data_IF_849762824824
#
_entry.id   IF_849762824824
#
_cell.length_a   1.000
_cell.length_b   1.000
_cell.length_c   1.000
_cell.angle_alpha   90.00
_cell.angle_beta   90.00
_cell.angle_gamma   90.00
#
_symmetry.space_group_name_H-M   'P 1'
#
loop_
_entity.id
_entity.type
_entity.pdbx_description
1 polymer ?
#
# COMPACT_ATOMS: atom_id res chain seq x y z
N UNK A 1 8.68 -49.48 -27.19
CA UNK A 1 10.34 -48.99 -27.01
C UNK A 1 10.40 -47.49 -27.39
N UNK A 2 11.20 -47.28 -25.74
CA UNK A 2 12.07 -47.82 -24.59
C UNK A 2 11.21 -47.37 -23.63
N UNK A 3 11.39 -47.83 -22.42
CA UNK A 3 11.22 -48.08 -21.04
C UNK A 3 12.70 -47.38 -20.47
N UNK A 4 12.59 -46.14 -19.31
CA UNK A 4 13.88 -45.97 -18.42
C UNK A 4 13.13 -45.81 -17.39
N UNK A 5 13.68 -46.39 -16.01
CA UNK A 5 13.39 -46.31 -14.74
C UNK A 5 14.06 -45.32 -13.88
N UNK A 6 13.13 -45.75 -12.69
CA UNK A 6 13.27 -44.69 -11.43
C UNK A 6 14.40 -45.01 -10.79
N UNK A 7 15.07 -43.96 -9.77
CA UNK A 7 15.70 -43.86 -9.00
C UNK A 7 15.23 -42.95 -7.80
N UNK A 8 14.75 -43.23 -6.70
CA UNK A 8 14.46 -42.60 -5.85
C UNK A 8 15.44 -42.68 -4.64
N UNK A 9 16.50 -41.56 -3.94
CA UNK A 9 17.25 -41.30 -2.89
C UNK A 9 16.75 -41.27 -1.73
N UNK A 10 16.48 -41.99 -1.31
CA UNK A 10 16.02 -42.00 0.82
C UNK A 10 17.19 -41.35 1.65
N UNK A 11 17.16 -40.61 2.15
CA UNK A 11 18.06 -40.79 3.26
C UNK A 11 17.43 -40.61 4.25
N UNK A 12 18.33 -40.80 5.02
CA UNK A 12 17.88 -41.34 6.97
C UNK A 12 17.67 -40.45 7.68
N UNK A 13 16.90 -40.60 8.53
CA UNK A 13 16.47 -38.64 9.68
C UNK A 13 17.93 -40.08 10.85
N UNK A 14 18.37 -38.67 11.21
CA UNK A 14 19.25 -39.27 12.45
C UNK A 14 18.59 -38.64 13.75
N UNK A 15 17.99 -39.70 14.56
CA UNK A 15 17.26 -38.68 15.88
C UNK A 15 18.59 -38.56 16.85
N UNK A 16 18.26 -37.09 17.16
CA UNK A 16 18.93 -36.53 17.97
C UNK A 16 18.60 -36.31 19.77
N UNK A 17 18.69 -37.19 20.71
CA UNK A 17 18.72 -37.06 21.65
C UNK A 17 18.97 -35.91 22.79
N UNK A 18 17.65 -35.51 23.79
CA UNK A 18 17.96 -34.80 24.61
C UNK A 18 18.93 -35.09 25.50
N UNK A 19 19.90 -33.90 26.77
CA UNK A 19 19.74 -33.95 27.51
C UNK A 19 19.02 -32.67 28.66
N UNK A 20 18.41 -32.95 29.65
CA UNK A 20 17.77 -32.25 30.85
C UNK A 20 18.05 -30.79 31.16
N UNK A 21 17.16 -30.15 31.55
CA UNK A 21 17.51 -29.29 32.45
C UNK A 21 17.71 -29.38 34.02
N UNK A 22 17.92 -28.36 34.66
CA UNK A 22 17.97 -28.22 36.07
C UNK A 22 17.54 -26.82 36.43
N UNK A 23 16.35 -27.38 37.16
CA UNK A 23 15.55 -26.34 37.78
C UNK A 23 16.13 -26.10 39.14
N UNK A 24 16.28 -25.15 40.21
CA UNK A 24 16.13 -24.97 41.44
C UNK A 24 15.95 -23.11 41.65
N UNK A 25 15.61 -23.30 43.21
CA UNK A 25 13.64 -23.32 43.74
C UNK A 25 13.22 -21.68 44.25
N UNK A 26 12.57 -21.94 44.40
CA UNK A 26 11.24 -21.00 45.12
C UNK A 26 11.62 -20.50 46.51
N UNK A 27 11.24 -19.44 47.35
CA UNK A 27 11.15 -19.08 48.33
C UNK A 27 12.45 -17.60 49.15
N UNK A 28 12.31 -16.60 49.42
CA UNK A 28 12.77 -16.14 50.94
C UNK A 28 11.61 -14.81 51.09
N UNK A 29 10.73 -15.32 51.41
CA UNK A 29 9.63 -14.58 52.34
C UNK A 29 10.87 -13.32 53.30
N UNK A 30 10.74 -12.13 53.37
CA UNK A 30 11.04 -11.37 54.51
C UNK A 30 9.84 -10.38 54.69
N UNK A 31 9.58 -10.25 55.84
CA UNK A 31 8.93 -8.99 56.35
C UNK A 31 9.90 -8.57 57.17
N UNK A 32 9.82 -6.92 57.42
CA UNK A 32 10.10 -6.32 58.49
C UNK A 32 9.17 -5.28 58.23
N UNK A 33 9.19 -4.68 59.73
CA UNK A 33 7.61 -4.00 60.14
C UNK A 33 7.12 -2.91 59.76
N UNK A 34 5.93 -2.69 60.53
CA UNK A 34 4.97 -1.70 59.69
C UNK A 34 5.25 -0.67 61.00
N UNK A 35 5.86 0.46 60.50
CA UNK A 35 5.67 1.96 61.72
C UNK A 35 5.19 3.29 60.37
N UNK A 36 4.32 3.26 60.65
CA UNK A 36 3.59 4.49 60.43
C UNK A 36 4.29 6.08 60.59
N UNK A 37 4.61 7.09 60.02
CA UNK A 37 4.99 8.39 60.51
C UNK A 37 3.67 8.94 59.09
N UNK A 38 2.54 9.85 59.70
CA UNK A 38 1.80 10.74 58.99
C UNK A 38 2.71 11.45 58.59
N UNK A 39 2.86 11.71 56.59
CA UNK A 39 2.88 12.78 56.41
C UNK A 39 2.23 12.97 55.37
N UNK A 40 1.61 14.69 54.97
CA UNK A 40 0.85 14.96 54.04
C UNK A 40 1.39 14.88 52.83
N UNK A 41 0.88 13.67 51.97
CA UNK A 41 1.05 13.65 50.89
C UNK A 41 0.27 14.78 49.59
N UNK A 42 0.77 16.17 49.52
CA UNK A 42 0.26 16.83 48.36
C UNK A 42 0.35 15.86 47.03
N UNK A 43 -0.94 16.15 45.97
CA UNK A 43 -1.38 15.51 45.09
C UNK A 43 -0.42 16.23 44.18
N UNK A 44 0.67 15.86 43.50
CA UNK A 44 1.26 16.39 42.26
C UNK A 44 0.12 15.83 41.44
N UNK A 45 0.08 15.97 40.25
CA UNK A 45 -1.41 15.76 39.28
C UNK A 45 -0.36 15.07 37.76
N UNK A 46 -0.14 13.90 38.27
CA UNK A 46 0.58 12.97 37.06
C UNK A 46 -0.03 13.86 35.59
N UNK A 47 0.35 14.50 35.13
CA UNK A 47 0.19 14.94 33.43
C UNK A 47 1.69 14.89 32.50
N UNK A 48 1.93 13.99 32.65
CA UNK A 48 2.92 13.79 31.90
C UNK A 48 3.34 12.56 31.55
N UNK A 49 2.30 11.30 30.47
CA UNK A 49 2.95 10.45 30.55
C UNK A 49 2.49 9.79 29.24
N UNK A 50 1.13 10.24 28.42
CA UNK A 50 0.23 10.27 27.37
C UNK A 50 1.11 10.93 26.28
N UNK A 51 1.52 12.07 26.53
CA UNK A 51 2.07 13.03 25.41
C UNK A 51 3.82 12.43 24.92
N UNK A 52 4.37 11.61 25.89
CA UNK A 52 5.47 10.48 25.43
C UNK A 52 4.88 9.43 24.92
N UNK A 53 4.66 8.86 25.12
CA UNK A 53 4.20 7.34 24.76
C UNK A 53 3.94 7.81 23.10
N UNK A 54 2.52 8.84 23.25
CA UNK A 54 2.25 9.43 21.75
C UNK A 54 3.36 9.84 20.83
N UNK A 55 4.23 10.41 21.59
CA UNK A 55 5.33 11.14 20.60
C UNK A 55 6.41 9.97 20.01
N UNK A 56 6.85 9.28 21.00
CA UNK A 56 7.42 7.74 21.03
C UNK A 56 6.30 6.80 19.75
N UNK A 57 5.07 6.60 20.32
CA UNK A 57 4.80 6.29 19.33
C UNK A 57 4.89 6.51 17.73
N UNK A 58 4.76 7.76 17.37
CA UNK A 58 4.17 8.82 16.16
C UNK A 58 6.18 8.44 15.39
N UNK A 59 6.73 8.83 16.31
CA UNK A 59 8.56 8.75 16.00
C UNK A 59 8.91 7.23 15.65
N UNK A 60 8.46 6.25 16.07
CA UNK A 60 8.41 4.80 15.93
C UNK A 60 7.89 4.51 14.69
N UNK A 61 6.70 4.62 14.36
CA UNK A 61 5.72 4.56 13.29
C UNK A 61 6.77 5.13 12.22
N UNK A 62 7.44 6.59 12.32
CA UNK A 62 7.81 7.15 11.13
C UNK A 62 9.38 6.44 10.81
N UNK A 63 10.12 6.09 11.87
CA UNK A 63 11.11 4.99 11.44
C UNK A 63 11.42 3.97 10.32
N UNK A 64 9.54 3.08 10.89
CA UNK A 64 9.42 2.19 10.76
C UNK A 64 8.98 1.60 8.42
N UNK A 65 8.06 2.89 8.31
CA UNK A 65 7.14 2.91 7.37
C UNK A 65 7.92 2.64 6.21
N UNK A 66 8.94 2.92 5.70
CA UNK A 66 9.38 2.75 4.18
C UNK A 66 10.48 1.66 4.41
N UNK A 67 10.20 0.74 3.49
CA UNK A 67 11.48 -0.31 3.63
C UNK A 67 12.10 0.12 1.68
N UNK A 68 13.54 -0.69 1.62
CA UNK A 68 14.13 -0.47 0.67
C UNK A 68 13.06 -1.63 -0.52
N UNK A 69 12.90 -1.20 -1.84
CA UNK A 69 11.91 -1.68 -2.83
C UNK A 69 12.89 -3.25 -3.65
N UNK A 70 14.40 -2.81 -2.85
CA UNK A 70 15.53 -3.94 -3.51
C UNK A 70 15.49 -5.26 -2.26
N UNK A 71 15.26 -4.90 -1.61
CA UNK A 71 15.53 -5.78 -0.25
C UNK A 71 14.51 -6.01 0.89
N UNK A 72 13.59 -5.22 0.47
CA UNK A 72 12.65 -5.30 1.94
C UNK A 72 13.11 -4.70 3.11
N UNK A 73 14.56 -4.64 3.20
CA UNK A 73 15.09 -4.01 4.71
C UNK A 73 14.63 -2.91 4.94
N UNK A 74 14.55 -1.94 6.43
CA UNK A 74 14.20 -0.43 6.58
C UNK A 74 14.94 0.10 6.34
N UNK A 75 14.39 1.79 5.88
CA UNK A 75 15.03 3.02 5.33
C UNK A 75 15.33 3.76 6.26
N UNK A 76 16.39 4.32 6.49
CA UNK A 76 16.74 5.13 7.47
C UNK A 76 16.43 6.79 6.44
N UNK A 77 15.64 7.50 7.19
CA UNK A 77 15.21 8.60 6.56
C UNK A 77 16.67 9.45 7.23
N UNK A 78 17.12 10.81 6.63
CA UNK A 78 17.81 11.85 7.14
C UNK A 78 16.86 12.93 6.52
N UNK A 79 16.37 13.57 7.39
CA UNK A 79 15.31 14.44 7.24
C UNK A 79 14.36 14.60 8.18
N UNK A 80 13.42 15.64 8.26
CA UNK A 80 12.39 15.70 9.02
C UNK A 80 11.03 15.21 9.15
N UNK A 81 11.02 14.57 9.93
CA UNK A 81 10.08 13.53 10.62
C UNK A 81 8.69 13.95 9.66
N UNK A 82 7.69 13.25 9.58
CA UNK A 82 6.61 13.65 8.95
C UNK A 82 6.22 12.49 7.52
N UNK A 83 4.79 12.38 7.38
CA UNK A 83 4.05 11.86 5.92
C UNK A 83 3.81 12.99 4.96
N UNK A 84 3.97 14.91 5.71
CA UNK A 84 3.67 15.50 4.48
C UNK A 84 4.68 16.20 3.44
N UNK A 85 4.32 17.09 2.67
CA UNK A 85 4.76 17.56 1.70
C UNK A 85 6.09 17.76 1.83
N UNK A 86 6.23 18.80 3.06
CA UNK A 86 7.45 18.96 3.13
C UNK A 86 8.80 18.23 4.08
N UNK A 87 7.97 17.21 4.52
CA UNK A 87 8.76 16.72 5.13
C UNK A 87 9.59 15.63 4.11
N UNK A 88 8.90 15.35 3.25
CA UNK A 88 8.90 14.06 2.36
C UNK A 88 9.81 15.29 1.32
N UNK A 89 9.67 16.21 0.97
CA UNK A 89 10.69 16.84 -0.15
C UNK A 89 12.27 17.06 0.30
N UNK A 90 12.24 17.30 1.78
CA UNK A 90 13.59 17.75 2.57
C UNK A 90 13.82 16.32 3.26
N UNK A 91 13.54 15.65 2.60
CA UNK A 91 14.56 13.66 3.30
C UNK A 91 15.12 13.11 1.63
N UNK A 92 16.34 12.75 2.63
CA UNK A 92 16.83 11.64 1.83
C UNK A 92 16.28 10.32 2.55
N UNK A 93 16.78 9.25 2.14
CA UNK A 93 16.67 7.96 3.09
C UNK A 93 18.03 7.05 2.02
N UNK A 94 18.37 6.10 2.93
CA UNK A 94 19.16 5.44 3.09
C UNK A 94 18.81 3.91 3.41
N UNK A 95 19.15 2.68 2.67
CA UNK A 95 18.28 1.09 3.04
C UNK A 95 20.07 1.03 3.96
N UNK A 96 19.52 0.23 5.17
CA UNK A 96 20.26 -0.74 6.13
C UNK A 96 20.68 -2.11 5.69
N UNK A 97 20.62 -2.82 4.86
CA UNK A 97 20.89 -3.69 4.15
C UNK A 97 21.80 -3.62 2.75
N UNK A 98 21.41 -2.91 1.85
CA UNK A 98 22.22 -2.80 0.59
C UNK A 98 22.99 -1.31 0.14
N UNK A 99 22.80 -0.66 1.05
CA UNK A 99 23.85 0.81 1.23
C UNK A 99 22.72 1.36 0.27
N UNK A 100 22.11 0.97 -0.64
CA UNK A 100 21.25 1.23 -1.53
C UNK A 100 20.68 3.43 -0.89
N UNK A 101 20.75 4.40 -1.40
CA UNK A 101 20.20 5.84 -1.04
C UNK A 101 18.95 6.20 -2.21
N UNK A 102 17.94 6.70 -1.51
CA UNK A 102 17.35 7.63 -2.20
C UNK A 102 16.89 8.78 -2.18
N UNK A 103 16.45 9.41 -3.02
CA UNK A 103 15.91 11.15 -2.32
C UNK A 103 14.74 11.46 -3.19
N UNK A 104 14.19 12.56 -2.76
CA UNK A 104 13.39 13.33 -3.26
C UNK A 104 13.85 14.10 -4.62
N UNK A 105 12.48 13.97 -5.49
CA UNK A 105 12.75 15.03 -6.59
C UNK A 105 11.75 16.09 -6.77
N UNK A 106 12.08 16.76 -7.31
CA UNK A 106 11.21 18.20 -7.01
C UNK A 106 10.02 18.14 -5.73
N UNK A 107 9.10 17.19 -6.11
CA UNK A 107 7.84 17.22 -6.01
C UNK A 107 7.24 15.67 -5.00
N UNK A 108 7.55 14.84 -5.09
CA UNK A 108 7.67 13.43 -4.44
C UNK A 108 9.40 12.71 -4.22
N UNK A 109 9.02 11.86 -3.59
CA UNK A 109 10.09 10.92 -2.86
C UNK A 109 10.30 9.56 -4.18
N UNK A 110 11.46 9.62 -4.75
CA UNK A 110 11.68 8.35 -5.63
C UNK A 110 12.13 7.55 -5.22
N UNK A 111 11.38 6.10 -4.74
CA UNK A 111 11.76 4.79 -4.20
C UNK A 111 11.42 3.63 -5.34
N UNK A 112 11.60 4.13 -6.44
CA UNK A 112 12.07 3.19 -7.44
C UNK A 112 13.44 2.51 -7.01
N UNK A 113 13.12 1.33 -8.07
CA UNK A 113 14.75 0.55 -7.89
C UNK A 113 15.30 0.76 -8.74
N UNK A 114 15.53 1.74 -9.60
CA UNK A 114 16.46 2.54 -10.49
C UNK A 114 16.74 3.98 -10.13
N UNK A 115 15.96 4.29 -8.69
CA UNK A 115 16.48 6.09 -8.39
C UNK A 115 18.12 5.85 -8.10
N UNK A 116 18.30 6.87 -8.79
CA UNK A 116 19.51 7.44 -8.47
C UNK A 116 20.79 6.58 -10.15
N UNK A 117 20.16 5.98 -10.99
CA UNK A 117 20.92 5.11 -11.90
C UNK A 117 21.02 6.51 -12.82
N UNK A 118 22.06 6.70 -13.40
CA UNK A 118 22.27 7.18 -14.70
C UNK A 118 22.13 6.44 -16.30
N UNK A 119 21.82 5.07 -16.27
CA UNK A 119 22.66 4.90 -17.51
C UNK A 119 21.48 3.19 -17.63
N UNK A 120 20.35 3.69 -17.09
CA UNK A 120 19.39 3.02 -16.97
C UNK A 120 18.26 2.82 -17.62
N UNK A 121 18.10 2.57 -19.45
CA UNK A 121 16.92 2.41 -20.10
C UNK A 121 15.85 1.08 -20.04
N UNK A 122 14.55 1.94 -18.97
CA UNK A 122 13.90 0.77 -19.09
C UNK A 122 13.34 1.02 -20.36
N UNK A 123 12.82 -0.45 -20.42
CA UNK A 123 12.09 -0.91 -22.34
C UNK A 123 10.86 -0.49 -21.17
N UNK A 124 9.83 0.10 -21.90
CA UNK A 124 8.46 0.54 -21.39
C UNK A 124 7.69 0.34 -22.69
N UNK A 125 6.85 -0.74 -22.20
CA UNK A 125 5.67 -1.32 -23.14
C UNK A 125 4.64 -0.19 -23.41
N UNK A 126 4.36 -0.23 -24.99
CA UNK A 126 3.20 0.51 -24.93
C UNK A 126 2.14 1.02 -24.00
N UNK A 127 1.82 -0.03 -23.88
CA UNK A 127 0.80 -0.27 -22.99
C UNK A 127 0.95 0.76 -21.70
N UNK A 128 1.82 0.71 -20.65
CA UNK A 128 2.33 1.43 -19.55
C UNK A 128 2.33 2.88 -19.99
N UNK A 129 2.95 3.12 -21.71
CA UNK A 129 3.62 4.73 -21.94
C UNK A 129 2.25 5.78 -22.10
N UNK A 130 1.05 5.50 -21.74
CA UNK A 130 -0.10 6.17 -22.63
C UNK A 130 0.00 6.60 -21.48
N UNK A 131 -0.28 6.60 -20.53
CA UNK A 131 -0.84 7.20 -18.84
C UNK A 131 0.73 7.47 -18.31
N UNK A 132 1.96 8.07 -18.90
CA UNK A 132 3.25 8.23 -18.56
C UNK A 132 3.45 9.50 -19.50
N UNK A 133 2.49 9.80 -20.39
CA UNK A 133 2.43 10.53 -21.58
C UNK A 133 2.23 12.45 -20.84
N UNK A 134 2.87 13.22 -20.95
CA UNK A 134 2.56 14.83 -20.33
C UNK A 134 0.62 15.38 -20.31
N UNK A 135 0.40 14.86 -22.10
CA UNK A 135 -0.58 15.43 -22.68
C UNK A 135 -1.88 14.92 -21.56
N UNK A 136 -1.48 13.39 -22.10
CA UNK A 136 -2.61 12.13 -21.12
C UNK A 136 -3.05 12.79 -20.11
N UNK A 137 -1.68 12.41 -19.25
CA UNK A 137 -1.43 13.05 -17.63
C UNK A 137 -2.43 14.73 -17.73
N UNK A 138 -2.37 15.38 -18.44
CA UNK A 138 -3.07 16.70 -18.32
C UNK A 138 -4.11 16.75 -19.02
N UNK A 139 -4.91 15.99 -19.61
CA UNK A 139 -6.29 15.60 -19.86
C UNK A 139 -7.10 14.88 -19.08
N UNK A 140 -6.63 13.72 -18.44
CA UNK A 140 -7.10 12.80 -17.17
C UNK A 140 -7.85 13.66 -16.46
N UNK A 141 -8.14 14.13 -15.87
CA UNK A 141 -9.33 15.04 -14.66
C UNK A 141 -10.01 15.66 -15.81
N UNK A 142 -9.44 16.21 -16.65
CA UNK A 142 -9.73 17.27 -17.85
C UNK A 142 -10.63 16.87 -18.67
N UNK A 143 -11.41 15.53 -18.91
CA UNK A 143 -12.60 15.24 -19.82
C UNK A 143 -12.28 13.68 -20.51
N UNK A 144 -11.11 13.10 -19.80
CA UNK A 144 -10.88 11.96 -20.11
C UNK A 144 -11.45 10.60 -19.30
N UNK A 145 -11.22 10.72 -17.60
CA UNK A 145 -11.79 10.23 -17.19
C UNK A 145 -13.10 10.04 -16.77
N UNK A 146 -14.33 10.58 -17.39
CA UNK A 146 -15.46 11.10 -17.11
C UNK A 146 -15.76 10.28 -18.50
N UNK A 147 -15.00 9.46 -19.61
CA UNK A 147 -15.69 8.70 -20.30
C UNK A 147 -15.67 7.39 -19.84
N UNK A 148 -15.53 7.16 -18.56
CA UNK A 148 -15.43 5.91 -17.47
C UNK A 148 -17.15 5.66 -17.35
N UNK A 149 -17.60 6.24 -17.18
CA UNK A 149 -18.85 6.58 -16.80
C UNK A 149 -19.82 5.86 -17.86
N UNK A 150 -19.45 6.00 -18.94
CA UNK A 150 -19.77 4.58 -20.22
C UNK A 150 -19.72 3.67 -20.23
N UNK A 151 -18.75 2.98 -19.25
CA UNK A 151 -18.49 1.52 -19.09
C UNK A 151 -19.22 1.49 -17.42
N UNK A 152 -19.69 2.38 -17.32
CA UNK A 152 -20.66 1.66 -15.52
C UNK A 152 -20.22 2.29 -14.41
N UNK A 153 -18.94 3.37 -14.96
CA UNK A 153 -18.31 3.95 -13.36
C UNK A 153 -18.76 4.89 -12.90
N UNK A 154 -19.62 5.36 -11.49
CA UNK A 154 -20.40 5.96 -10.87
C UNK A 154 -19.84 7.51 -10.64
N UNK A 155 -19.28 7.80 -10.91
CA UNK A 155 -18.27 9.25 -11.30
C UNK A 155 -17.39 9.10 -9.86
N UNK A 156 -16.60 10.15 -9.72
CA UNK A 156 -15.74 10.27 -8.35
C UNK A 156 -16.45 10.47 -7.01
N UNK A 157 -17.50 11.08 -7.24
CA UNK A 157 -18.18 11.37 -5.59
C UNK A 157 -18.41 9.58 -5.19
N UNK A 158 -19.29 9.38 -6.20
CA UNK A 158 -20.01 8.32 -5.46
C UNK A 158 -18.66 6.90 -5.42
N UNK A 159 -18.13 6.73 -6.38
CA UNK A 159 -17.06 5.71 -6.05
C UNK A 159 -16.38 6.27 -4.89
N UNK A 160 -15.88 7.39 -4.54
CA UNK A 160 -15.03 7.77 -3.38
C UNK A 160 -15.64 7.01 -2.14
N UNK A 161 -16.82 7.45 -2.37
CA UNK A 161 -17.82 7.23 -0.69
C UNK A 161 -18.01 5.70 -0.90
N UNK A 162 -18.30 4.93 -2.17
CA UNK A 162 -18.38 3.61 -2.03
C UNK A 162 -16.87 3.03 -1.26
N UNK A 163 -16.06 3.42 -1.77
CA UNK A 163 -14.39 3.28 -1.20
C UNK A 163 -14.75 3.35 0.49
N UNK A 164 -14.50 4.31 0.79
CA UNK A 164 -14.56 4.84 2.12
C UNK A 164 -15.55 3.97 2.71
N UNK A 165 -16.94 3.53 2.60
CA UNK A 165 -18.18 2.54 3.03
C UNK A 165 -17.09 1.16 3.71
N UNK A 166 -16.43 0.74 2.62
CA UNK A 166 -15.43 -0.09 2.78
C UNK A 166 -14.23 0.24 3.77
N UNK A 167 -13.43 1.21 3.82
CA UNK A 167 -12.40 1.85 4.95
C UNK A 167 -12.89 2.05 6.09
N UNK A 168 -14.17 1.72 6.64
CA UNK A 168 -14.80 2.38 8.01
C UNK A 168 -13.59 1.84 8.91
N UNK A 169 -13.24 0.39 8.97
CA UNK A 169 -12.27 -0.61 9.95
C UNK A 169 -10.91 -0.03 9.60
N UNK A 170 -10.82 0.77 8.91
CA UNK A 170 -9.49 1.16 8.62
C UNK A 170 -9.04 2.93 9.11
N UNK A 171 -10.66 3.89 9.49
CA UNK A 171 -9.70 5.37 10.20
C UNK A 171 -9.02 5.49 10.99
N UNK A 172 -8.75 6.63 11.16
CA UNK A 172 -7.52 6.77 11.88
C UNK A 172 -6.07 6.09 11.05
N UNK A 173 -6.21 4.79 11.01
CA UNK A 173 -4.76 4.18 9.78
C UNK A 173 -4.01 4.89 8.49
N UNK A 174 -3.09 4.60 8.30
CA UNK A 174 -2.57 4.93 7.04
C UNK A 174 -2.93 4.31 5.95
N UNK A 175 -3.65 4.97 4.85
CA UNK A 175 -3.71 4.43 3.36
C UNK A 175 -3.15 5.21 2.57
N UNK A 176 -2.86 4.22 1.83
CA UNK A 176 -1.90 4.39 0.52
C UNK A 176 -2.89 4.19 -0.89
N UNK A 177 -2.79 5.06 -1.57
CA UNK A 177 -3.56 5.06 -3.10
C UNK A 177 -2.46 4.88 -3.98
N UNK A 178 -2.72 3.12 -4.79
CA UNK A 178 -1.38 3.19 -5.35
C UNK A 178 -2.24 3.06 -6.38
N UNK A 179 -1.09 3.74 -8.00
CA UNK A 179 -1.63 4.06 -9.25
C UNK A 179 -2.56 5.14 -9.07
N UNK A 180 -2.25 6.29 -8.24
CA UNK A 180 -2.96 7.39 -7.84
C UNK A 180 -3.68 8.13 -8.88
N UNK A 181 -2.60 8.35 -9.76
CA UNK A 181 -2.56 8.78 -11.28
C UNK A 181 -2.25 10.73 -10.71
N UNK A 182 -3.01 11.27 -11.26
CA UNK A 182 -3.45 13.11 -10.58
C UNK A 182 -3.78 12.66 -9.63
N UNK A 183 -3.71 11.81 -8.73
CA UNK A 183 -4.14 11.78 -7.25
C UNK A 183 -5.99 12.21 -6.77
N UNK A 184 -6.77 12.04 -7.42
CA UNK A 184 -8.15 12.69 -7.67
C UNK A 184 -8.65 12.17 -6.48
N UNK A 185 -8.17 10.70 -5.95
CA UNK A 185 -8.83 10.57 -4.63
C UNK A 185 -8.01 10.27 -3.54
N UNK A 186 -6.65 10.45 -3.76
CA UNK A 186 -5.61 10.99 -2.45
C UNK A 186 -6.02 12.29 -2.31
N UNK A 187 -6.37 13.67 -3.12
CA UNK A 187 -6.79 14.49 -2.52
C UNK A 187 -8.52 14.63 -0.99
N UNK A 188 -9.38 13.87 -2.20
CA UNK A 188 -10.65 13.49 -1.36
C UNK A 188 -10.27 12.87 0.11
N UNK A 189 -9.32 11.67 0.20
CA UNK A 189 -9.17 11.07 1.20
C UNK A 189 -8.58 12.05 2.46
N UNK A 190 -7.12 12.77 1.73
CA UNK A 190 -6.50 13.72 2.50
C UNK A 190 -7.76 14.80 3.26
N UNK A 191 -8.43 14.77 2.52
CA UNK A 191 -9.39 16.35 2.64
C UNK A 191 -10.25 15.67 3.78
N UNK A 192 -10.64 14.36 3.64
CA UNK A 192 -11.97 13.92 4.79
C UNK A 192 -11.44 13.88 6.05
N UNK A 193 -9.82 14.07 6.24
CA UNK A 193 -9.18 13.69 7.76
C UNK A 193 -9.57 12.60 8.16
N UNK A 194 -9.62 11.52 7.75
CA UNK A 194 -10.57 10.43 8.45
C UNK A 194 -9.47 9.25 8.89
N UNK A 195 -8.05 9.88 8.22
CA UNK A 195 -6.94 9.02 7.91
C UNK A 195 -5.58 9.75 8.81
N UNK A 196 -4.89 8.95 9.33
CA UNK A 196 -3.90 9.46 10.03
C UNK A 196 -2.51 9.79 8.81
N UNK A 197 -2.61 9.50 7.58
CA UNK A 197 -1.95 10.24 6.50
C UNK A 197 -2.39 9.19 5.25
N UNK A 198 -2.24 9.64 4.38
CA UNK A 198 -2.30 9.55 2.80
C UNK A 198 -0.88 9.54 1.98
N UNK A 199 -0.81 8.16 1.55
CA UNK A 199 0.34 8.52 0.83
C UNK A 199 -0.44 7.89 -1.07
N UNK A 200 -0.31 9.09 -1.87
CA UNK A 200 -0.46 9.34 -3.23
C UNK A 200 0.96 8.22 -3.96
N UNK A 201 0.92 7.24 -4.15
CA UNK A 201 1.79 6.47 -4.78
C UNK A 201 1.51 6.39 -6.27
N UNK A 202 2.35 6.40 -7.52
CA UNK A 202 2.77 6.34 -9.14
C UNK A 202 3.74 6.19 -9.45
N UNK A 203 4.23 5.45 -10.00
CA UNK A 203 5.20 4.81 -10.83
C UNK A 203 5.46 6.35 -12.29
N UNK A 204 4.23 7.16 -12.35
CA UNK A 204 4.62 7.92 -13.77
C UNK A 204 4.47 9.58 -13.17
N UNK A 205 6.27 9.79 -13.53
CA UNK A 205 6.67 11.41 -12.98
C UNK A 205 5.33 12.31 -13.28
N UNK A 206 5.06 11.87 -14.37
CA UNK A 206 4.21 13.31 -15.39
C UNK A 206 2.52 13.09 -14.02
N UNK A 207 2.01 12.24 -14.06
CA UNK A 207 0.74 12.22 -13.07
C UNK A 207 1.10 12.53 -11.73
N UNK A 208 2.08 12.27 -11.15
CA UNK A 208 2.95 12.94 -9.86
C UNK A 208 2.94 14.37 -9.82
N UNK A 209 3.28 14.90 -11.07
CA UNK A 209 3.53 16.59 -11.36
C UNK A 209 1.92 16.86 -11.51
N UNK A 210 0.98 16.41 -12.30
CA UNK A 210 -0.22 16.76 -11.78
C UNK A 210 -0.95 16.97 -10.48
N UNK A 211 -0.86 15.59 -9.67
CA UNK A 211 -0.91 15.49 -8.56
C UNK A 211 -0.55 16.81 -7.66
N UNK A 212 0.68 16.96 -7.83
CA UNK A 212 0.90 18.21 -7.05
C UNK A 212 0.69 19.43 -7.75
N UNK A 213 0.34 19.72 -8.84
CA UNK A 213 -0.07 21.12 -9.26
C UNK A 213 -1.81 21.25 -8.39
N UNK A 214 -2.52 19.74 -8.35
CA UNK A 214 -3.74 19.86 -8.23
C UNK A 214 -3.75 20.16 -6.14
N UNK A 215 -2.50 19.80 -5.85
CA UNK A 215 -2.47 19.72 -4.36
C UNK A 215 -2.34 21.17 -3.63
N UNK A 216 -1.11 21.60 -4.68
CA UNK A 216 -1.49 23.18 -4.81
C UNK A 216 -1.77 24.20 -5.00
N UNK A 217 -2.71 24.11 -6.03
CA UNK A 217 -4.10 24.85 -6.00
C UNK A 217 -5.46 25.09 -4.73
N UNK A 218 -5.20 23.64 -4.65
CA UNK A 218 -6.08 23.67 -2.33
C UNK A 218 -5.31 23.65 -1.48
N UNK A 219 -5.47 24.83 -1.43
CA UNK A 219 -4.31 25.39 -0.14
C UNK A 219 -4.88 24.53 1.10
N UNK A 220 -5.90 24.12 1.33
CA UNK A 220 -6.55 23.28 1.90
C UNK A 220 -5.66 21.89 2.32
N UNK A 221 -4.90 21.76 1.89
CA UNK A 221 -4.35 20.43 0.94
C UNK A 221 -2.78 20.34 1.39
N UNK A 222 -2.22 21.66 1.38
CA UNK A 222 -0.66 21.84 2.03
C UNK A 222 -0.77 21.67 2.96
N UNK A 223 -1.46 21.58 4.41
CA UNK A 223 -1.47 21.37 5.57
C UNK A 223 -1.96 19.51 6.37
N UNK A 224 -2.74 19.18 5.00
CA UNK A 224 -2.70 17.68 5.52
C UNK A 224 -1.58 16.90 5.33
N UNK A 225 -1.49 15.64 6.22
CA UNK A 225 -0.40 14.36 5.86
C UNK A 225 -0.90 13.83 4.66
N UNK A 226 -0.91 14.46 3.64
CA UNK A 226 -0.51 14.01 2.33
C UNK A 226 1.17 13.50 1.70
N UNK A 227 1.88 12.98 1.15
CA UNK A 227 2.64 12.63 0.91
C UNK A 227 2.47 12.02 -0.76
N UNK A 228 4.09 12.29 -1.41
CA UNK A 228 3.73 11.91 -3.27
C UNK A 228 5.32 10.96 -3.04
N UNK A 229 4.49 10.00 -3.99
CA UNK A 229 5.76 8.43 -3.51
C UNK A 229 5.71 8.47 -5.27
N UNK A 230 7.13 8.15 -5.58
CA UNK A 230 7.00 7.45 -6.69
C UNK A 230 7.66 5.87 -6.56
N UNK A 231 7.02 5.17 -6.65
CA UNK A 231 7.22 3.63 -7.28
C UNK A 231 6.68 2.78 -8.07
N UNK A 232 6.90 1.52 -8.05
CA UNK A 232 6.38 0.28 -8.30
C UNK A 232 5.12 -0.44 -7.60
N UNK A 233 3.87 -0.94 -8.26
CA UNK A 233 3.10 -1.36 -7.85
C UNK A 233 4.03 -2.92 -7.53
N UNK A 234 4.64 -3.34 -8.04
CA UNK A 234 5.07 -4.70 -7.91
C UNK A 234 6.44 -4.96 -6.55
N UNK A 235 6.54 -4.03 -5.97
CA UNK A 235 7.79 -3.35 -5.33
C UNK A 235 7.45 -2.75 -4.55
N UNK A 236 6.41 -2.28 -3.34
CA UNK A 236 6.06 -1.16 -3.00
C UNK A 236 6.80 -1.04 -1.47
N UNK A 237 7.25 0.00 -1.49
CA UNK A 237 8.61 0.61 -0.95
C UNK A 237 8.10 1.05 0.75
N UNK A 238 7.16 0.04 1.63
CA UNK A 238 6.37 -0.15 2.43
C UNK A 238 6.95 -1.33 3.59
N UNK A 239 7.15 -1.19 4.64
CA UNK A 239 7.75 -1.93 5.64
C UNK A 239 6.38 -3.37 5.41
N UNK A 240 6.30 -4.65 5.88
CA UNK A 240 5.19 -5.32 6.18
C UNK A 240 4.67 -5.35 7.04
N UNK A 241 3.43 -5.32 6.84
CA UNK A 241 2.02 -5.12 8.17
C UNK A 241 2.14 -3.64 8.59
N UNK A 242 2.59 -2.50 7.69
CA UNK A 242 2.53 -1.28 8.39
C UNK A 242 1.64 -0.42 7.65
N UNK A 243 0.52 -0.91 6.82
CA UNK A 243 -0.39 0.17 6.01
C UNK A 243 -1.92 -0.45 5.93
N UNK A 244 -2.53 0.26 7.07
CA UNK A 244 -4.08 0.49 7.32
C UNK A 244 -5.33 -0.10 6.17
N UNK A 245 -5.04 0.72 5.06
CA UNK A 245 -5.96 0.56 3.97
C UNK A 245 -4.80 1.00 2.88
N UNK A 246 -5.30 0.27 1.79
CA UNK A 246 -4.61 0.08 0.37
C UNK A 246 -6.13 0.57 -0.76
N UNK A 247 -5.77 1.47 -1.23
CA UNK A 247 -6.98 1.87 -2.64
C UNK A 247 -6.30 1.70 -3.94
N UNK A 248 -6.78 1.34 -5.31
CA UNK A 248 -6.36 1.17 -6.09
C UNK A 248 -7.48 1.85 -7.13
N UNK A 249 -7.96 3.00 -6.93
CA UNK A 249 -8.92 3.48 -8.53
C UNK A 249 -8.90 3.19 -9.74
N UNK A 250 -9.38 2.71 -10.49
CA UNK A 250 -9.45 2.33 -12.01
C UNK A 250 -7.85 1.90 -12.82
N UNK A 251 -6.98 0.74 -11.72
CA UNK A 251 -5.41 1.05 -11.68
C UNK A 251 -5.00 -0.54 -12.60
N UNK A 252 -6.12 -1.55 -11.77
CA UNK A 252 -5.41 -3.07 -12.09
C UNK A 252 -5.06 -3.58 -13.59
N UNK A 253 -6.02 -3.30 -14.38
CA UNK A 253 -5.93 -3.37 -15.92
C UNK A 253 -5.06 -2.85 -16.36
N UNK A 254 -3.87 -1.78 -15.71
CA UNK A 254 -2.64 -1.24 -16.33
C UNK A 254 -1.60 -1.82 -15.60
N UNK A 255 -1.91 -2.68 -14.96
CA UNK A 255 -0.56 -3.33 -14.02
C UNK A 255 0.01 -4.12 -14.50
N UNK A 256 1.76 -4.29 -14.89
CA UNK A 256 2.02 -4.86 -15.72
C UNK A 256 1.56 -6.82 -15.23
N UNK A 257 1.96 -6.91 -13.79
CA UNK A 257 1.50 -7.93 -13.07
C UNK A 257 0.68 -8.01 -12.18
N UNK A 258 -0.65 -7.93 -12.30
CA UNK A 258 -1.54 -7.79 -10.96
C UNK A 258 -1.03 -8.54 -9.75
N UNK A 259 -0.59 -9.82 -10.05
CA UNK A 259 -0.39 -10.97 -9.10
C UNK A 259 0.92 -10.54 -8.15
N UNK A 260 2.26 -9.81 -8.52
CA UNK A 260 3.21 -9.37 -8.16
C UNK A 260 2.52 -8.10 -7.21
N UNK A 261 1.83 -7.19 -7.54
CA UNK A 261 1.28 -6.14 -6.84
C UNK A 261 -0.02 -6.41 -5.81
N UNK A 262 -0.64 -7.47 -6.19
CA UNK A 262 -1.63 -8.03 -5.05
C UNK A 262 -0.86 -8.60 -4.07
N UNK A 263 0.26 -9.43 -4.55
CA UNK A 263 0.91 -9.89 -3.35
C UNK A 263 2.09 -8.70 -2.91
N UNK A 264 2.29 -7.76 -2.91
CA UNK A 264 3.24 -6.59 -2.73
C UNK A 264 1.99 -5.48 -1.39
N UNK A 265 0.69 -5.33 -2.17
CA UNK A 265 -0.33 -4.76 -1.26
C UNK A 265 -0.60 -6.31 -0.21
N UNK A 266 -0.96 -6.84 -0.19
CA UNK A 266 -0.89 -8.26 0.89
C UNK A 266 0.33 -7.88 1.88
N UNK A 267 1.47 -8.12 1.46
CA UNK A 267 2.40 -7.50 2.45
C UNK A 267 2.44 -6.56 2.95
N UNK A 268 2.47 -5.17 2.76
CA UNK A 268 2.18 -4.25 3.26
C UNK A 268 0.80 -4.08 4.07
N UNK A 269 0.00 -4.10 3.72
CA UNK A 269 -1.18 -4.56 4.91
C UNK A 269 -1.21 -4.98 6.33
N UNK A 270 -1.44 -4.64 7.65
CA UNK A 270 -1.33 -5.23 8.76
C UNK A 270 -2.39 -5.64 8.73
N UNK A 271 -2.28 -6.71 9.86
CA UNK A 271 -3.64 -7.84 10.32
C UNK A 271 -4.95 -7.06 10.07
N UNK A 272 -6.24 -7.59 9.51
CA UNK A 272 -6.75 -7.19 9.42
C UNK A 272 -6.94 -5.86 8.38
N UNK A 273 -5.83 -5.41 7.66
CA UNK A 273 -6.09 -4.30 7.24
C UNK A 273 -6.84 -4.68 5.37
N UNK A 274 -6.99 -3.43 5.19
CA UNK A 274 -8.06 -3.49 3.71
C UNK A 274 -7.70 -3.14 2.87
N UNK A 275 -7.63 -3.83 1.42
CA UNK A 275 -7.50 -3.25 0.16
C UNK A 275 -8.77 -2.97 -0.71
N UNK A 276 -9.07 -2.01 -1.26
CA UNK A 276 -10.27 -1.60 -2.22
C UNK A 276 -9.50 -1.24 -3.56
N UNK A 277 -9.91 -1.86 -4.74
CA UNK A 277 -9.98 -2.08 -5.75
C UNK A 277 -10.83 -1.53 -6.53
N UNK A 278 -11.04 -0.60 -7.75
CA UNK A 278 -12.12 -0.27 -9.06
C UNK A 278 -11.04 -0.77 -10.02
N UNK A 279 -11.54 -1.37 -10.93
CA UNK A 279 -10.96 -1.83 -12.22
C UNK A 279 -12.47 -2.10 -13.75
N UNK A 280 -12.11 -2.32 -14.88
CA UNK A 280 -12.65 -2.54 -15.52
C UNK A 280 -12.46 -4.10 -15.86
N UNK A 281 -13.88 -4.99 -16.53
CA UNK A 281 -14.02 -6.14 -16.27
C UNK A 281 -13.97 -6.55 -18.04
N UNK A 282 -12.89 -7.76 -18.08
CA UNK A 282 -12.76 -7.97 -19.80
C UNK A 282 -14.53 -8.17 -19.87
N UNK A 283 -15.33 -9.17 -19.46
CA UNK A 283 -16.72 -9.15 -19.65
C UNK A 283 -17.26 -9.02 -17.92
N UNK A 284 -18.69 -8.91 -18.14
CA UNK A 284 -19.57 -9.39 -16.90
C UNK A 284 -20.63 -10.64 -17.72
N UNK A 285 -21.41 -10.84 -16.52
CA UNK A 285 -22.03 -12.04 -16.62
C UNK A 285 -23.34 -11.65 -18.03
N UNK A 286 -23.61 -10.98 -18.05
CA UNK A 286 -24.46 -10.19 -18.92
C UNK A 286 -24.06 -10.19 -20.32
N UNK A 287 -22.85 -10.51 -20.46
CA UNK A 287 -22.12 -10.39 -22.00
C UNK A 287 -22.05 -11.96 -22.64
N UNK A 288 -23.07 -11.35 -23.97
CA UNK A 288 -23.32 -12.49 -24.78
C UNK A 288 -21.85 -13.34 -25.45
N UNK A 289 -21.97 -14.99 -25.03
CA UNK A 289 -20.69 -15.80 -25.44
C UNK A 289 -19.99 -15.30 -26.63
N UNK A 290 -20.99 -15.22 -28.11
CA UNK A 290 -19.96 -14.58 -29.22
C UNK A 290 -19.25 -13.30 -29.22
N UNK A 291 -19.79 -12.30 -28.42
CA UNK A 291 -18.70 -10.95 -28.12
C UNK A 291 -17.62 -11.31 -26.95
N UNK A 292 -17.52 -12.11 -26.85
CA UNK A 292 -16.08 -12.47 -25.87
C UNK A 292 -15.16 -12.79 -26.30
N UNK A 293 -14.98 -13.39 -27.50
CA UNK A 293 -14.25 -13.40 -28.07
C UNK A 293 -13.50 -12.61 -28.96
N UNK A 294 -14.71 -11.77 -29.66
CA UNK A 294 -14.48 -10.55 -30.09
C UNK A 294 -13.63 -9.62 -28.94
N UNK A 295 -13.87 -9.36 -28.29
CA UNK A 295 -13.70 -8.60 -27.07
C UNK A 295 -12.09 -8.81 -26.63
N UNK A 296 -12.13 -9.98 -26.43
CA UNK A 296 -10.44 -10.54 -26.45
C UNK A 296 -9.46 -10.25 -27.48
N UNK A 297 -9.43 -9.89 -28.65
CA UNK A 297 -8.65 -9.94 -29.72
C UNK A 297 -8.33 -8.11 -29.66
N UNK A 298 -9.78 -7.15 -29.17
CA UNK A 298 -9.22 -5.78 -28.87
C UNK A 298 -8.59 -5.67 -27.67
N UNK A 299 -9.01 -6.29 -26.71
CA UNK A 299 -8.56 -5.60 -25.52
C UNK A 299 -7.01 -6.23 -25.10
N UNK A 300 -6.10 -6.73 -25.66
CA UNK A 300 -4.91 -7.40 -25.66
C UNK A 300 -3.51 -6.79 -25.02
N UNK A 301 -4.15 -5.03 -25.28
CA UNK A 301 -2.83 -4.24 -24.65
C UNK A 301 -2.84 -3.89 -23.15
N UNK A 302 -3.82 -4.14 -22.48
CA UNK A 302 -4.62 -4.27 -20.95
C UNK A 302 -4.50 -5.62 -20.51
N UNK A 303 -4.61 -5.83 -18.80
CA UNK A 303 -4.96 -6.94 -18.16
C UNK A 303 -6.48 -6.59 -17.66
N UNK A 304 -7.25 -6.82 -18.66
CA UNK A 304 -8.59 -6.74 -18.22
C UNK A 304 -8.67 -8.08 -17.65
N UNK A 305 -9.12 -8.15 -16.34
CA UNK A 305 -9.22 -9.59 -15.72
C UNK A 305 -11.37 -9.46 -15.56
N UNK A 306 -11.72 -10.95 -15.38
CA UNK A 306 -12.91 -11.15 -15.15
C UNK A 306 -13.06 -10.98 -12.95
N UNK A 307 -14.38 -11.29 -13.30
CA UNK A 307 -14.59 -10.76 -11.50
C UNK A 307 -13.99 -11.67 -10.84
N UNK A 308 -14.30 -13.46 -11.26
CA UNK A 308 -13.85 -14.48 -10.52
C UNK A 308 -12.30 -14.92 -10.89
N UNK A 309 -11.72 -14.03 -11.74
CA UNK A 309 -10.06 -13.83 -11.86
C UNK A 309 -9.47 -12.76 -10.80
N UNK A 310 -10.34 -11.88 -10.36
CA UNK A 310 -10.09 -10.66 -9.29
C UNK A 310 -10.13 -11.33 -8.27
N UNK A 311 -11.19 -11.85 -7.88
CA UNK A 311 -11.17 -12.87 -6.70
C UNK A 311 -9.99 -14.03 -6.22
N UNK A 312 -9.74 -14.49 -7.20
CA UNK A 312 -8.34 -15.40 -7.40
C UNK A 312 -7.45 -15.25 -7.03
N UNK A 313 -7.28 -13.98 -7.55
CA UNK A 313 -6.03 -13.26 -7.69
C UNK A 313 -5.91 -12.67 -6.00
N UNK A 314 -6.98 -12.32 -5.29
CA UNK A 314 -6.83 -11.77 -3.79
C UNK A 314 -6.80 -13.03 -3.30
N UNK A 315 -7.24 -14.07 -3.40
CA UNK A 315 -7.79 -15.36 -2.22
C UNK A 315 -6.15 -15.85 -2.23
N UNK A 316 -5.56 -15.98 -3.32
CA UNK A 316 -4.21 -16.52 -3.60
C UNK A 316 -3.21 -16.10 -3.48
N UNK A 317 -3.30 -14.48 -3.06
CA UNK A 317 -2.42 -13.66 -2.22
C UNK A 317 -2.55 -13.65 -1.09
N UNK A 318 -3.62 -14.41 -0.22
CA UNK A 318 -3.88 -14.51 1.52
C UNK A 318 -4.62 -13.64 1.78
N UNK A 319 -5.32 -12.66 0.86
CA UNK A 319 -6.28 -11.81 1.12
C UNK A 319 -7.98 -12.58 1.36
N UNK A 320 -8.76 -12.47 2.08
CA UNK A 320 -10.04 -13.00 2.69
C UNK A 320 -11.16 -12.27 2.87
N UNK A 321 -12.65 -12.29 2.43
CA UNK A 321 -13.63 -11.63 2.93
C UNK A 321 -13.38 -10.74 2.17
N UNK A 322 -13.24 -11.22 0.70
CA UNK A 322 -13.84 -10.72 -0.82
C UNK A 322 -15.01 -10.60 -1.02
N UNK A 323 -15.43 -8.99 -1.53
CA UNK A 323 -16.71 -8.69 -1.84
C UNK A 323 -16.58 -8.03 -2.92
N UNK A 324 -17.51 -7.78 -4.06
CA UNK A 324 -18.00 -6.77 -5.27
C UNK A 324 -19.04 -6.17 -5.54
N UNK A 325 -19.06 -5.62 -6.03
CA UNK A 325 -20.12 -4.70 -6.64
C UNK A 325 -19.63 -4.26 -8.07
N UNK A 326 -20.37 -5.13 -9.32
CA UNK A 326 -20.55 -4.68 -10.25
C UNK A 326 -21.52 -4.14 -11.36
N UNK A 327 -21.27 -3.09 -11.91
CA UNK A 327 -21.84 -2.59 -12.54
C UNK A 327 -21.68 -2.20 -14.02
N UNK A 328 -22.14 -2.87 -14.71
CA UNK A 328 -21.84 -3.02 -16.57
C UNK A 328 -20.14 -3.40 -16.56
N UNK A 329 -19.56 -2.78 -17.13
CA UNK A 329 -18.06 -3.05 -16.60
C UNK A 329 -16.96 -2.90 -15.68
N UNK A 330 -17.66 -2.13 -15.21
CA UNK A 330 -17.10 -1.74 -13.58
C UNK A 330 -17.43 -2.55 -12.51
N UNK A 331 -16.34 -2.61 -11.82
CA UNK A 331 -16.46 -3.37 -10.89
C UNK A 331 -15.21 -2.73 -9.37
N UNK A 332 -16.03 -2.71 -8.38
CA UNK A 332 -15.20 -2.10 -7.17
C UNK A 332 -15.38 -3.36 -5.92
N UNK A 333 -14.20 -3.86 -5.88
CA UNK A 333 -13.82 -4.94 -4.78
C UNK A 333 -12.77 -4.49 -3.67
N UNK A 334 -13.51 -5.38 -2.83
CA UNK A 334 -12.55 -5.15 -1.71
C UNK A 334 -12.28 -6.27 -1.19
N UNK A 335 -11.27 -6.66 -0.58
CA UNK A 335 -10.49 -7.93 0.40
C UNK A 335 -9.71 -7.46 1.60
N UNK A 336 -9.41 -8.37 2.65
CA UNK A 336 -8.98 -7.92 3.83
C UNK A 336 -7.46 -8.72 3.98
N UNK A 337 -6.87 -8.72 4.77
CA UNK A 337 -5.73 -9.17 5.54
C UNK A 337 -6.22 -10.07 6.36
N UNK A 338 -6.06 -11.07 6.22
CA UNK A 338 -6.66 -11.97 7.61
C UNK A 338 -5.92 -11.64 9.28
N UNK A 339 -6.98 -11.43 9.95
CA UNK A 339 -6.48 -11.03 11.28
C UNK A 339 -5.93 -12.49 12.04
N UNK A 340 -4.48 -12.39 12.95
CA UNK A 340 -3.67 -13.24 13.32
C UNK A 340 -3.72 -12.81 14.63
#
# INVERSE_FOLDING_TARGET
MAMASSSSLHYPLRQSSFPNCPYLPNNARFRPPLRFPSSTIRASSAVALEQDLATQHNQKLEVELFACPVCYQPLIRKGPPGINLPAIYRSGFKCKGCNKSYSSKDIYLDLTVTASSRDYTEVKPARTELFRSPLVSFLYERGWRQNFNRSGFPGPDEEFQMAQAYFKSAEGGLLVDVSCGSGLFSRKFAKAGTYSGVIALDFSENMLRQCYDFIKSDGTLLTTNLALVRADVSRLPFSSGSVDAVHAGAALHCWPSPSNAVAEITRILRSGGVFVGTTFLRYNSSTPWILRSLRERFLQNYNYLTEEEIKDLCTSCGLTNYSSKVQQSFIMFSAQKPQN
#
